data_IF_900336688761
#
_entry.id   IF_900336688761
#
_cell.length_a   1.000
_cell.length_b   1.000
_cell.length_c   1.000
_cell.angle_alpha   90.00
_cell.angle_beta   90.00
_cell.angle_gamma   90.00
#
_symmetry.space_group_name_H-M   'P 1'
#
loop_
_entity.id
_entity.type
_entity.pdbx_description
1 polymer ?
#
# COMPACT_ATOMS: atom_id res chain seq x y z
N UNK A 1 -8.56 -22.20 -20.85
CA UNK A 1 -8.44 -20.83 -21.43
C UNK A 1 -7.84 -19.69 -21.52
N UNK A 2 -6.55 -19.89 -21.99
CA UNK A 2 -5.42 -19.22 -21.74
C UNK A 2 -4.39 -18.40 -22.47
N UNK A 3 -4.91 -18.02 -23.32
CA UNK A 3 -4.84 -17.15 -24.17
C UNK A 3 -5.38 -15.80 -24.49
N UNK A 4 -4.62 -14.27 -25.37
CA UNK A 4 -5.76 -13.45 -25.52
C UNK A 4 -5.88 -13.49 -26.63
N UNK A 5 -7.03 -13.32 -27.79
CA UNK A 5 -6.83 -13.24 -29.21
C UNK A 5 -6.01 -12.44 -29.68
N UNK A 6 -6.82 -11.14 -29.45
CA UNK A 6 -5.79 -9.65 -29.96
C UNK A 6 -4.97 -9.88 -30.10
N UNK A 7 -3.92 -9.85 -29.38
CA UNK A 7 -2.19 -10.28 -29.27
C UNK A 7 -1.59 -11.37 -30.02
N UNK A 8 -2.69 -12.52 -30.28
CA UNK A 8 -1.55 -13.78 -30.60
C UNK A 8 -0.95 -13.77 -31.56
N UNK A 9 -1.00 -12.36 -32.49
CA UNK A 9 -0.12 -12.11 -34.26
C UNK A 9 0.70 -11.73 -33.74
N UNK A 10 0.91 -11.23 -32.24
CA UNK A 10 2.65 -10.17 -31.80
C UNK A 10 3.40 -11.45 -31.23
N UNK A 11 4.72 -11.18 -31.39
CA UNK A 11 5.85 -12.51 -30.86
C UNK A 11 6.20 -12.19 -29.63
N UNK A 12 5.45 -13.18 -28.91
CA UNK A 12 5.71 -13.66 -27.29
C UNK A 12 6.68 -12.31 -26.48
N UNK A 13 7.60 -12.02 -26.83
CA UNK A 13 8.31 -10.60 -26.65
C UNK A 13 7.43 -9.67 -26.33
N UNK A 14 6.74 -9.55 -27.57
CA UNK A 14 5.81 -8.01 -27.58
C UNK A 14 4.81 -8.23 -26.50
N UNK A 15 3.91 -9.56 -26.70
CA UNK A 15 3.05 -9.71 -25.73
C UNK A 15 3.08 -9.49 -24.60
N UNK A 16 4.13 -9.86 -24.23
CA UNK A 16 4.64 -9.38 -22.32
C UNK A 16 5.27 -8.22 -22.32
N UNK A 17 5.92 -7.48 -23.21
CA UNK A 17 5.56 -5.74 -22.85
C UNK A 17 4.81 -5.06 -22.78
N UNK A 18 3.32 -5.98 -23.78
CA UNK A 18 2.27 -5.20 -23.81
C UNK A 18 1.34 -5.54 -22.17
N UNK A 19 1.80 -6.79 -21.56
CA UNK A 19 1.29 -6.99 -20.11
C UNK A 19 2.16 -6.04 -19.53
N UNK A 20 3.39 -5.69 -19.05
CA UNK A 20 4.52 -5.42 -18.60
C UNK A 20 3.85 -3.45 -18.21
N UNK A 21 3.42 -3.35 -19.42
CA UNK A 21 2.80 -1.60 -19.94
C UNK A 21 1.26 -1.16 -19.50
N UNK A 22 0.69 -2.62 -19.15
CA UNK A 22 -0.94 -2.81 -18.44
C UNK A 22 -0.62 -2.85 -17.09
N UNK A 23 0.19 -2.65 -16.28
CA UNK A 23 0.09 -2.95 -14.75
C UNK A 23 -0.03 -2.04 -14.23
N UNK A 24 -0.77 -1.95 -13.07
CA UNK A 24 -1.09 -0.08 -12.57
C UNK A 24 -0.11 0.19 -11.53
N UNK A 25 0.51 1.28 -12.32
CA UNK A 25 1.83 2.31 -11.77
C UNK A 25 0.66 3.26 -10.74
N UNK A 26 0.90 2.83 -9.09
CA UNK A 26 -0.06 3.48 -8.24
C UNK A 26 0.92 3.88 -7.18
N UNK A 27 -0.16 4.68 -6.23
CA UNK A 27 0.61 5.13 -4.87
C UNK A 27 0.05 3.66 -4.00
N UNK A 28 1.14 3.03 -3.79
CA UNK A 28 0.62 1.97 -2.55
C UNK A 28 0.09 2.04 -1.23
N UNK A 29 -1.36 2.19 -0.65
CA UNK A 29 -1.50 2.59 0.35
C UNK A 29 -1.06 1.29 1.24
N UNK A 30 -0.38 1.82 2.84
CA UNK A 30 -0.66 0.85 3.62
C UNK A 30 -1.08 1.22 4.99
N UNK A 31 -2.32 0.15 5.13
CA UNK A 31 -2.99 0.67 6.11
C UNK A 31 -2.60 -0.28 7.70
N UNK A 32 -2.82 0.61 8.66
CA UNK A 32 -2.01 0.15 9.93
C UNK A 32 -3.60 -0.85 10.42
N UNK A 33 -3.66 -1.78 10.58
CA UNK A 33 -5.15 -3.02 11.04
C UNK A 33 -5.44 -2.65 12.36
N UNK A 34 -4.88 -1.90 13.09
CA UNK A 34 -5.10 -1.30 14.41
C UNK A 34 -6.51 -0.68 14.67
N UNK A 35 -6.76 0.45 13.35
CA UNK A 35 -7.49 1.52 13.33
C UNK A 35 -8.91 0.80 12.36
N UNK A 36 -8.09 0.10 11.46
CA UNK A 36 -9.51 -0.53 10.50
C UNK A 36 -10.20 -1.53 11.39
N UNK A 37 -10.23 -2.30 12.48
CA UNK A 37 -11.04 -3.24 13.12
C UNK A 37 -11.41 -2.48 14.60
N UNK A 38 -10.88 -1.65 15.34
CA UNK A 38 -11.68 -1.12 16.38
C UNK A 38 -12.64 -0.44 16.59
N UNK A 39 -14.17 -0.43 15.48
CA UNK A 39 -15.02 -1.04 15.62
C UNK A 39 -15.58 1.18 15.62
N UNK A 40 -14.37 1.43 16.05
CA UNK A 40 -15.10 3.02 15.74
C UNK A 40 -15.04 3.68 13.97
N UNK A 41 -16.32 3.51 13.45
CA UNK A 41 -16.25 4.00 12.02
C UNK A 41 -16.43 5.12 12.16
N UNK A 42 -16.58 6.31 13.47
CA UNK A 42 -17.06 7.48 13.61
C UNK A 42 -16.12 8.43 13.51
N UNK A 43 -14.62 7.59 13.35
CA UNK A 43 -13.11 8.51 13.38
C UNK A 43 -12.75 8.44 11.75
N UNK A 44 -13.70 7.45 10.86
CA UNK A 44 -12.80 7.46 10.04
C UNK A 44 -14.08 7.91 8.89
N UNK A 45 -13.12 9.28 7.99
CA UNK A 45 -14.23 9.84 7.19
C UNK A 45 -14.58 9.70 5.52
N UNK A 46 -14.16 8.24 5.31
CA UNK A 46 -14.30 7.38 4.49
C UNK A 46 -13.99 5.75 4.18
N UNK A 47 -15.17 5.31 4.31
CA UNK A 47 -15.25 3.84 4.44
C UNK A 47 -13.76 2.78 4.18
N UNK A 48 -12.20 2.99 4.97
CA UNK A 48 -11.00 2.78 4.74
C UNK A 48 -11.22 0.96 4.28
N UNK A 49 -12.01 0.33 5.24
CA UNK A 49 -11.88 -1.29 4.70
C UNK A 49 -11.72 -1.42 3.31
N UNK A 50 -13.02 -0.49 2.53
CA UNK A 50 -12.68 -0.32 1.35
C UNK A 50 -11.61 -0.11 0.59
N UNK A 51 -10.97 0.19 0.53
CA UNK A 51 -9.85 1.44 0.40
C UNK A 51 -8.55 -0.15 0.47
N UNK A 52 -8.59 -0.56 2.07
CA UNK A 52 -8.06 -1.75 2.52
C UNK A 52 -8.00 -2.71 1.27
N UNK A 53 -8.99 -2.93 1.41
CA UNK A 53 -9.29 -4.17 0.68
C UNK A 53 -8.88 -4.32 -1.44
N UNK A 54 -9.14 -3.25 -1.62
CA UNK A 54 -8.64 -2.77 -2.85
C UNK A 54 -7.04 -2.48 -3.02
N UNK A 55 -6.46 -2.63 -2.02
CA UNK A 55 -5.05 -2.25 -2.08
C UNK A 55 -4.57 -3.94 -1.54
N UNK A 56 -4.88 -4.86 -0.88
CA UNK A 56 -4.91 -6.35 -0.57
C UNK A 56 -5.42 -6.83 -1.71
N UNK A 57 -5.99 -6.42 -3.03
CA UNK A 57 -6.17 -7.22 -3.68
C UNK A 57 -5.24 -7.78 -5.35
N UNK A 58 -4.93 -8.82 -5.49
CA UNK A 58 -4.11 -9.24 -6.86
C UNK A 58 -4.73 -7.92 -7.93
N UNK A 59 -4.08 -7.23 -8.77
CA UNK A 59 -4.55 -6.85 -9.81
C UNK A 59 -5.39 -7.64 -10.75
N UNK A 60 -6.76 -6.97 -11.34
CA UNK A 60 -7.70 -7.42 -12.38
C UNK A 60 -7.10 -8.09 -13.39
N UNK A 61 -5.69 -7.54 -13.90
CA UNK A 61 -5.64 -8.02 -15.21
C UNK A 61 -4.76 -9.12 -14.90
N UNK A 62 -4.28 -10.40 -13.95
CA UNK A 62 -4.32 -11.30 -13.41
C UNK A 62 -5.37 -11.98 -13.90
N UNK A 63 -6.56 -11.41 -14.47
CA UNK A 63 -7.93 -12.51 -14.61
C UNK A 63 -8.10 -12.69 -15.89
N UNK A 64 -7.38 -12.21 -16.68
CA UNK A 64 -7.76 -11.85 -17.88
C UNK A 64 -7.02 -13.29 -19.13
N UNK A 65 -5.82 -13.35 -18.75
CA UNK A 65 -5.13 -14.75 -19.52
C UNK A 65 -3.67 -15.20 -18.26
N UNK A 66 -2.96 -16.31 -18.85
CA UNK A 66 -2.03 -16.70 -18.34
C UNK A 66 -0.65 -16.37 -18.28
N UNK A 67 -0.85 -15.40 -19.36
CA UNK A 67 0.42 -14.24 -19.93
C UNK A 67 0.67 -13.06 -18.88
N UNK A 68 -0.80 -12.84 -18.95
CA UNK A 68 -1.11 -11.60 -18.53
C UNK A 68 -0.72 -11.81 -16.31
N UNK A 69 -1.79 -12.94 -16.18
CA UNK A 69 -1.22 -13.32 -14.37
C UNK A 69 0.22 -13.55 -14.33
N UNK A 70 1.28 -14.49 -15.82
CA UNK A 70 2.48 -14.56 -14.91
C UNK A 70 3.41 -13.05 -15.03
N UNK A 71 3.05 -12.02 -15.79
CA UNK A 71 3.38 -10.96 -15.50
C UNK A 71 3.04 -10.15 -14.24
N UNK A 72 1.60 -10.06 -13.41
CA UNK A 72 1.37 -9.49 -12.29
C UNK A 72 2.07 -10.44 -11.23
N UNK A 73 2.29 -11.73 -11.12
CA UNK A 73 3.07 -12.26 -10.18
C UNK A 73 4.57 -11.86 -10.29
N UNK A 74 5.38 -11.81 -11.56
CA UNK A 74 6.15 -11.56 -11.62
C UNK A 74 6.86 -9.90 -10.92
N UNK A 75 5.84 -8.97 -10.70
CA UNK A 75 6.30 -7.43 -10.47
C UNK A 75 6.23 -7.51 -9.18
N UNK A 76 4.96 -8.05 -8.54
CA UNK A 76 4.15 -8.18 -7.17
C UNK A 76 4.03 -9.45 -6.65
N UNK A 77 3.66 -8.38 -5.15
CA UNK A 77 3.01 -9.59 -4.64
C UNK A 77 2.72 -9.34 -3.18
N UNK A 78 2.23 -10.02 -2.06
CA UNK A 78 1.59 -9.43 -1.33
C UNK A 78 2.75 -9.37 0.28
N UNK A 79 2.33 -8.59 0.80
CA UNK A 79 3.64 -8.01 1.48
C UNK A 79 3.85 -9.47 2.78
N UNK A 80 4.82 -10.10 3.17
CA UNK A 80 4.61 -11.14 3.99
C UNK A 80 5.44 -10.43 5.49
N UNK A 81 4.58 -10.37 6.37
CA UNK A 81 4.72 -9.81 7.98
C UNK A 81 5.09 -10.73 8.72
N UNK A 82 6.03 -11.28 8.87
CA UNK A 82 6.17 -12.24 9.57
C UNK A 82 6.08 -11.82 11.21
N UNK A 83 5.88 -10.45 11.31
CA UNK A 83 6.16 -10.02 13.20
C UNK A 83 4.01 -9.95 13.34
N UNK A 84 3.58 -9.67 12.53
CA UNK A 84 2.37 -8.98 12.94
C UNK A 84 1.60 -10.11 13.21
N UNK A 85 1.03 -10.53 13.93
CA UNK A 85 -0.61 -11.60 14.26
C UNK A 85 -1.49 -11.48 13.89
N UNK A 86 -2.18 -9.89 13.65
CA UNK A 86 -2.75 -9.08 13.73
C UNK A 86 -3.07 -8.55 11.77
N UNK A 87 -2.05 -9.04 11.13
CA UNK A 87 -2.29 -8.52 9.48
C UNK A 87 -3.31 -9.41 9.08
N UNK A 88 -4.28 -8.61 8.92
CA UNK A 88 -5.36 -8.95 7.73
C UNK A 88 -4.65 -8.50 6.79
N UNK A 89 -4.74 -9.98 5.07
CA UNK A 89 -4.23 -9.58 4.22
C UNK A 89 -3.15 -8.42 3.88
N UNK A 90 -2.12 -8.73 3.84
CA UNK A 90 -1.11 -7.65 3.53
C UNK A 90 -1.11 -6.96 2.63
N UNK A 91 -0.92 -5.67 1.90
CA UNK A 91 -1.19 -5.07 0.66
C UNK A 91 -0.27 -5.87 -0.09
N UNK A 92 -1.10 -5.74 -1.79
CA UNK A 92 -0.19 -6.34 -2.66
C UNK A 92 0.48 -4.92 -3.09
N UNK A 93 1.79 -5.15 -3.55
CA UNK A 93 2.97 -4.21 -3.67
C UNK A 93 3.59 -4.63 -4.86
N UNK A 94 4.00 -3.86 -5.69
CA UNK A 94 4.50 -4.11 -7.17
C UNK A 94 6.18 -2.67 -6.93
N UNK A 95 7.11 -3.60 -6.14
CA UNK A 95 7.86 -2.35 -5.78
C UNK A 95 8.77 -1.89 -7.14
N UNK A 96 8.90 -2.42 -8.31
CA UNK A 96 9.43 -1.96 -9.55
C UNK A 96 8.59 -1.21 -9.93
N UNK A 97 7.26 -0.83 -9.76
CA UNK A 97 6.61 0.30 -10.55
C UNK A 97 5.22 1.12 -9.72
N UNK A 98 5.41 0.92 -8.26
CA UNK A 98 4.66 1.69 -7.66
C UNK A 98 5.35 2.68 -7.21
N UNK A 99 4.87 4.20 -7.73
CA UNK A 99 5.77 5.65 -7.42
C UNK A 99 6.24 5.67 -5.52
N UNK A 100 5.31 5.34 -5.09
CA UNK A 100 5.33 4.99 -3.08
C UNK A 100 4.55 4.15 -2.44
N UNK A 101 5.33 3.88 -1.46
CA UNK A 101 4.54 3.50 -0.07
C UNK A 101 3.73 4.49 0.55
N UNK A 102 2.65 4.50 0.55
CA UNK A 102 1.73 5.90 1.31
C UNK A 102 1.41 5.26 2.57
N UNK A 103 1.37 6.31 3.87
CA UNK A 103 1.08 6.12 4.73
C UNK A 103 -0.21 7.14 5.20
N UNK A 104 -1.19 6.60 5.28
CA UNK A 104 -2.61 7.21 5.52
C UNK A 104 -2.56 7.35 7.23
N UNK A 105 -2.06 8.07 7.98
CA UNK A 105 -1.64 8.30 9.29
C UNK A 105 -1.63 9.56 9.69
N UNK A 106 -2.66 10.06 10.61
CA UNK A 106 -2.51 11.58 10.91
C UNK A 106 -1.87 11.53 12.31
N UNK A 107 -1.37 12.95 12.63
CA UNK A 107 -0.69 13.29 13.92
C UNK A 107 -1.72 13.18 15.32
N UNK A 108 -3.26 13.47 14.88
CA UNK A 108 -3.96 13.04 15.70
C UNK A 108 -4.18 11.75 15.71
N UNK A 109 -4.02 10.98 14.81
CA UNK A 109 -4.54 9.38 15.10
C UNK A 109 -2.95 8.75 15.90
N UNK A 110 -2.29 9.31 15.83
CA UNK A 110 -1.03 9.10 16.46
C UNK A 110 -1.29 9.19 18.06
N UNK A 111 -1.32 10.33 18.44
CA UNK A 111 -1.39 10.85 19.83
C UNK A 111 -2.84 10.35 20.52
N UNK A 112 -3.91 9.91 19.66
CA UNK A 112 -5.07 9.26 20.13
C UNK A 112 -4.68 7.48 20.20
N UNK A 113 -3.42 7.11 19.95
CA UNK A 113 -3.53 5.22 19.81
C UNK A 113 -1.98 5.35 20.81
N UNK A 114 -0.64 6.46 20.87
CA UNK A 114 0.35 6.02 21.86
C UNK A 114 0.35 7.03 22.74
N UNK A 115 -0.51 8.18 22.52
CA UNK A 115 -0.66 9.02 23.70
C UNK A 115 0.56 9.82 24.22
N UNK A 116 1.00 9.75 22.53
CA UNK A 116 2.47 10.88 23.20
C UNK A 116 2.00 12.30 22.40
N UNK A 117 2.28 13.61 22.47
CA UNK A 117 2.40 14.56 21.96
C UNK A 117 3.53 14.60 20.95
N UNK A 118 4.56 14.14 20.89
CA UNK A 118 5.62 14.39 20.81
C UNK A 118 6.21 13.28 19.05
N UNK A 119 5.97 13.04 18.03
CA UNK A 119 6.22 12.23 17.06
C UNK A 119 7.38 11.78 16.66
N UNK A 120 8.57 12.69 17.98
CA UNK A 120 9.98 12.47 17.42
C UNK A 120 10.24 11.67 19.25
N UNK A 121 9.43 11.19 19.79
CA UNK A 121 9.64 10.88 21.09
C UNK A 121 9.42 9.14 21.39
N UNK A 122 9.11 8.55 20.40
CA UNK A 122 8.48 6.98 20.56
C UNK A 122 9.92 6.53 19.66
N UNK A 123 10.74 5.56 21.38
CA UNK A 123 11.21 4.60 20.44
C UNK A 123 10.95 4.15 18.80
N UNK A 124 12.21 3.98 18.38
CA UNK A 124 11.82 4.04 17.01
C UNK A 124 11.50 2.83 16.33
N UNK A 125 11.62 1.44 17.26
CA UNK A 125 11.45 0.46 16.71
C UNK A 125 9.75 0.02 16.48
N UNK A 126 8.61 1.00 17.20
CA UNK A 126 7.07 0.14 16.66
C UNK A 126 6.32 1.66 16.19
N UNK A 127 7.25 2.84 15.90
CA UNK A 127 5.96 3.71 15.35
C UNK A 127 5.44 4.00 13.37
N UNK A 128 4.30 3.33 13.23
CA UNK A 128 3.80 3.59 12.10
C UNK A 128 4.94 4.11 11.23
N UNK A 129 5.51 5.06 11.31
CA UNK A 129 6.13 5.98 10.06
C UNK A 129 7.66 5.46 10.32
N UNK A 130 7.98 4.64 11.18
CA UNK A 130 9.75 4.49 11.47
C UNK A 130 9.84 3.10 10.41
N UNK A 131 8.23 2.11 10.94
CA UNK A 131 8.22 0.61 9.78
C UNK A 131 7.77 1.02 8.42
N UNK A 132 7.39 2.08 7.73
CA UNK A 132 6.87 2.49 7.02
C UNK A 132 8.29 2.77 5.98
N UNK A 133 8.78 3.57 6.45
CA UNK A 133 10.25 4.57 6.24
C UNK A 133 11.10 3.29 5.89
N UNK A 134 11.51 2.35 7.32
CA UNK A 134 12.14 1.23 6.84
C UNK A 134 11.67 0.13 5.94
N UNK A 135 10.72 -0.11 5.64
CA UNK A 135 9.85 -1.03 4.78
C UNK A 135 10.22 -0.69 2.67
N UNK A 136 10.04 0.98 3.23
CA UNK A 136 9.84 1.69 2.06
C UNK A 136 11.24 1.66 1.44
N UNK A 137 12.53 2.05 2.67
CA UNK A 137 13.64 2.24 1.90
C UNK A 137 14.70 1.07 2.39
N UNK A 138 14.55 0.06 2.62
CA UNK A 138 15.03 -1.04 3.17
C UNK A 138 14.54 -2.64 2.51
N UNK A 139 13.46 -2.91 2.97
CA UNK A 139 12.59 -3.65 1.92
C UNK A 139 12.32 -3.60 0.63
N UNK A 140 11.73 -3.07 -0.28
CA UNK A 140 10.96 -2.68 -1.06
C UNK A 140 12.00 -1.58 -2.46
N UNK A 141 12.58 -0.67 -1.92
CA UNK A 141 13.69 -0.01 -2.05
C UNK A 141 12.48 1.08 -3.03
N UNK A 142 11.33 1.49 -2.53
CA UNK A 142 10.32 2.44 -3.36
C UNK A 142 10.62 3.84 -2.27
N UNK A 143 9.98 4.80 -2.93
CA UNK A 143 9.59 6.11 -2.13
C UNK A 143 8.55 5.73 -0.80
N UNK A 144 8.93 6.73 -0.14
CA UNK A 144 7.58 6.86 0.92
C UNK A 144 6.90 8.17 0.58
N UNK A 145 5.56 8.13 0.97
CA UNK A 145 4.36 9.24 1.17
C UNK A 145 3.89 9.03 2.52
N UNK A 146 3.75 10.57 2.88
CA UNK A 146 2.63 10.55 4.06
C UNK A 146 1.92 11.47 4.09
N UNK A 147 0.53 11.91 4.46
CA UNK A 147 -0.36 12.81 4.72
C UNK A 147 0.72 13.97 5.39
N UNK A 148 0.37 15.41 5.10
CA UNK A 148 1.31 16.24 5.14
C UNK A 148 0.79 16.76 6.96
N UNK A 149 -0.38 16.58 7.17
CA UNK A 149 -0.58 17.01 8.70
C UNK A 149 -0.04 16.07 9.55
N UNK A 150 0.61 15.14 9.38
CA UNK A 150 1.42 14.29 10.20
C UNK A 150 2.69 14.89 10.68
N UNK A 151 3.19 15.45 10.25
CA UNK A 151 4.31 16.53 10.24
C UNK A 151 3.89 18.10 10.32
N UNK A 152 3.32 18.54 9.75
CA UNK A 152 2.46 19.87 9.66
C UNK A 152 0.80 20.02 10.40
N UNK A 153 0.95 19.94 11.31
CA UNK A 153 -0.55 19.62 12.30
C UNK A 153 -1.42 21.27 11.31
N UNK A 154 -2.51 21.14 11.05
CA UNK A 154 -3.17 22.17 10.32
C UNK A 154 -4.17 22.81 11.92
N UNK A 155 -3.29 23.99 12.17
CA UNK A 155 -4.05 24.73 13.36
C UNK A 155 -5.04 26.14 12.73
N UNK A 156 -6.74 25.74 13.13
CA UNK A 156 -7.66 26.31 12.77
C UNK A 156 -7.48 27.48 13.73
N UNK A 157 -6.84 27.31 14.79
CA UNK A 157 -7.07 29.28 15.77
C UNK A 157 -6.17 30.13 14.96
N UNK A 158 -5.08 29.72 14.09
CA UNK A 158 -4.29 30.74 13.34
C UNK A 158 -4.90 31.33 12.13
N UNK A 159 -6.74 31.31 11.88
CA UNK A 159 -6.99 31.53 10.83
C UNK A 159 -8.35 32.89 10.93
#
# INVERSE_FOLDING_TARGET
>A
HDSFPHFNHFPFEVRRLIWKCCLPCRIAEEDFPFTLLDGKESRQVYWPVRTFLLNSRVPLLALVCSEARAVVFEFGGHQINPRVVTSLDSIWLQPKIDQALHLNWTRRRDIEWYGHHDALRTMLDHCPMGMLIYRANNVYQTKTSLVAEYLYPFDLEQL
#
